data_IF_838688455123
#
_entry.id   IF_838688455123
#
_cell.length_a   1.000
_cell.length_b   1.000
_cell.length_c   1.000
_cell.angle_alpha   90.00
_cell.angle_beta   90.00
_cell.angle_gamma   90.00
#
_symmetry.space_group_name_H-M   'P 1'
#
loop_
_entity.id
_entity.type
_entity.pdbx_description
1 polymer ?
#
# COMPACT_ATOMS: atom_id res chain seq x y z
N UNK A 1 -19.84 2.20 -19.21
CA UNK A 1 -19.11 1.37 -20.37
C UNK A 1 -18.03 1.67 -21.14
N UNK A 2 -16.80 1.43 -20.72
CA UNK A 2 -15.86 2.53 -21.75
C UNK A 2 -15.99 1.77 -23.12
N UNK A 3 -16.42 2.38 -24.00
CA UNK A 3 -16.10 2.41 -25.39
C UNK A 3 -14.25 1.54 -25.83
N UNK A 4 -14.56 0.47 -26.38
CA UNK A 4 -13.43 -0.40 -26.72
C UNK A 4 -12.71 0.50 -28.36
N UNK A 5 -12.39 1.42 -28.36
CA UNK A 5 -11.28 2.26 -29.59
C UNK A 5 -10.44 1.79 -30.10
N UNK A 6 -10.09 1.33 -31.06
CA UNK A 6 -9.19 0.41 -31.74
C UNK A 6 -7.82 1.55 -32.12
N UNK A 7 -6.33 0.84 -32.02
CA UNK A 7 -5.40 1.58 -31.87
C UNK A 7 -5.45 1.96 -33.68
N UNK A 8 -4.70 2.76 -33.90
CA UNK A 8 -4.74 3.26 -35.56
C UNK A 8 -3.17 3.65 -35.48
N UNK A 9 -2.31 3.42 -36.83
CA UNK A 9 -1.62 3.44 -37.28
C UNK A 9 -0.52 4.86 -36.66
N UNK A 10 -2.00 5.52 -37.08
CA UNK A 10 -1.27 7.43 -36.42
C UNK A 10 -1.14 7.01 -35.38
N UNK A 11 -2.31 6.79 -34.43
CA UNK A 11 -2.10 6.46 -32.90
C UNK A 11 -0.85 5.98 -32.55
N UNK A 12 -0.20 5.09 -33.30
CA UNK A 12 0.71 4.11 -32.84
C UNK A 12 1.94 5.18 -33.07
N UNK A 13 1.98 6.17 -34.14
CA UNK A 13 3.11 6.79 -34.48
C UNK A 13 3.41 8.03 -33.81
N UNK A 14 1.77 8.92 -33.11
CA UNK A 14 1.77 9.74 -32.35
C UNK A 14 2.68 9.06 -30.92
N UNK A 15 2.49 8.26 -30.24
CA UNK A 15 2.53 7.72 -29.21
C UNK A 15 4.39 7.29 -28.80
N UNK A 16 4.64 6.75 -30.21
CA UNK A 16 6.20 6.23 -30.34
C UNK A 16 7.16 7.73 -30.24
N UNK A 17 6.47 8.61 -31.12
CA UNK A 17 7.01 10.21 -31.37
C UNK A 17 6.92 10.81 -29.76
N UNK A 18 5.77 10.51 -28.67
CA UNK A 18 5.79 11.72 -27.90
C UNK A 18 6.48 10.76 -26.40
N UNK A 19 6.37 9.30 -26.63
CA UNK A 19 6.72 8.23 -25.81
C UNK A 19 7.82 8.33 -24.53
N UNK A 20 9.37 9.10 -24.93
CA UNK A 20 9.78 9.98 -24.22
C UNK A 20 10.01 11.42 -23.97
N UNK A 21 8.98 12.12 -24.40
CA UNK A 21 8.93 13.51 -24.54
C UNK A 21 7.60 14.21 -23.86
N UNK A 22 6.62 13.34 -23.52
CA UNK A 22 5.58 13.51 -22.73
C UNK A 22 5.21 12.41 -21.49
N UNK A 23 4.74 13.24 -20.41
CA UNK A 23 4.06 12.19 -19.41
C UNK A 23 3.40 11.19 -20.04
N UNK A 24 3.21 10.10 -19.12
CA UNK A 24 1.85 9.02 -19.72
C UNK A 24 0.32 9.90 -19.10
N UNK A 25 0.05 10.59 -18.38
CA UNK A 25 -0.86 11.18 -18.35
C UNK A 25 -1.22 12.23 -19.54
N UNK A 26 -0.48 13.16 -20.32
CA UNK A 26 -0.45 13.85 -21.09
C UNK A 26 -0.77 13.23 -22.42
N UNK A 27 -0.58 11.99 -22.62
CA UNK A 27 -0.45 11.20 -23.64
C UNK A 27 -2.15 9.91 -23.36
N UNK A 28 -2.71 10.43 -21.94
CA UNK A 28 -4.05 9.72 -21.76
C UNK A 28 -4.84 10.99 -22.42
N UNK A 29 -4.63 12.19 -22.44
CA UNK A 29 -5.47 13.06 -22.52
C UNK A 29 -5.52 13.34 -24.02
N UNK A 30 -4.00 13.51 -24.38
CA UNK A 30 -4.12 13.21 -25.94
C UNK A 30 -4.75 12.15 -26.90
N UNK A 31 -4.57 11.32 -26.41
CA UNK A 31 -5.20 10.18 -27.22
C UNK A 31 -6.51 9.65 -26.74
N UNK A 32 -7.06 9.87 -25.78
CA UNK A 32 -8.87 9.83 -25.07
C UNK A 32 -8.27 8.10 -24.86
N UNK A 33 -7.27 7.95 -24.06
CA UNK A 33 -7.23 6.41 -23.76
C UNK A 33 -6.81 6.48 -22.13
N UNK A 34 -7.18 5.31 -21.45
CA UNK A 34 -6.61 5.28 -20.21
C UNK A 34 -4.62 5.10 -20.21
N UNK A 35 -4.07 5.46 -18.68
CA UNK A 35 -3.00 5.07 -18.35
C UNK A 35 -2.77 3.28 -18.82
N UNK A 36 -3.76 2.52 -18.77
CA UNK A 36 -3.61 1.20 -18.98
C UNK A 36 -3.62 0.99 -20.24
N UNK A 37 -3.96 1.09 -21.10
CA UNK A 37 -4.34 0.99 -22.56
C UNK A 37 -2.62 1.47 -23.21
N UNK A 38 -2.54 2.38 -22.79
CA UNK A 38 -1.19 3.39 -23.17
C UNK A 38 -0.33 2.60 -22.74
N UNK A 39 0.28 2.13 -21.83
CA UNK A 39 1.19 1.52 -21.12
C UNK A 39 1.53 0.19 -22.05
N UNK A 40 0.30 -0.83 -21.78
CA UNK A 40 -0.08 -2.08 -22.81
C UNK A 40 0.48 -1.69 -23.94
N UNK A 41 0.35 -0.38 -24.89
CA UNK A 41 0.39 -0.60 -26.44
C UNK A 41 1.65 0.11 -26.41
N UNK A 42 2.39 0.92 -25.62
CA UNK A 42 3.59 1.44 -25.69
C UNK A 42 4.49 -0.23 -25.16
N UNK A 43 4.33 -1.01 -24.21
CA UNK A 43 5.32 -2.21 -24.58
C UNK A 43 4.48 -2.89 -25.71
N UNK A 44 3.67 -3.08 -26.29
CA UNK A 44 3.48 -4.03 -27.49
C UNK A 44 4.47 -3.52 -28.80
N UNK A 45 4.75 -2.55 -28.93
CA UNK A 45 5.18 -1.57 -29.74
C UNK A 45 6.88 -1.54 -29.75
N UNK A 46 7.13 -1.90 -28.13
CA UNK A 46 8.63 -1.96 -27.84
C UNK A 46 9.13 -0.53 -27.47
N UNK A 47 8.43 0.20 -27.09
CA UNK A 47 8.71 2.08 -26.70
C UNK A 47 9.14 1.58 -25.44
N UNK A 48 8.11 0.92 -24.12
CA UNK A 48 8.46 0.80 -23.14
C UNK A 48 10.15 0.00 -22.50
N UNK A 49 10.88 0.52 -22.39
CA UNK A 49 12.25 -0.32 -21.76
C UNK A 49 11.67 -1.27 -20.85
N UNK A 50 11.94 -2.51 -21.04
CA UNK A 50 11.89 -3.95 -20.14
C UNK A 50 12.99 -3.21 -19.40
N UNK A 51 12.22 -3.18 -17.94
CA UNK A 51 13.24 -3.16 -16.61
C UNK A 51 14.11 -4.45 -17.00
N UNK A 52 15.04 -4.50 -17.57
CA UNK A 52 16.01 -5.82 -17.48
C UNK A 52 16.98 -5.64 -15.81
N UNK A 53 17.00 -6.97 -15.23
CA UNK A 53 17.38 -6.85 -13.93
C UNK A 53 19.25 -7.13 -14.04
N UNK A 54 19.99 -6.44 -13.74
CA UNK A 54 21.62 -6.73 -14.03
C UNK A 54 21.76 -8.00 -13.06
N UNK A 55 23.58 -8.52 -13.53
CA UNK A 55 23.78 -9.64 -12.67
C UNK A 55 23.63 -9.20 -11.05
N UNK A 56 24.29 -7.52 -10.86
CA UNK A 56 24.11 -6.63 -9.47
C UNK A 56 22.99 -6.79 -8.57
N UNK A 57 21.97 -6.55 -9.58
CA UNK A 57 20.58 -6.79 -8.76
C UNK A 57 19.94 -7.83 -8.57
N UNK A 58 20.40 -8.96 -9.50
CA UNK A 58 19.92 -10.45 -8.98
C UNK A 58 21.17 -10.61 -7.60
N UNK A 59 22.28 -10.90 -7.99
CA UNK A 59 23.06 -10.82 -6.50
C UNK A 59 22.65 -10.08 -5.51
N UNK A 60 22.13 -8.82 -5.49
CA UNK A 60 21.93 -8.15 -4.48
C UNK A 60 20.42 -8.62 -3.79
N UNK A 61 19.85 -9.10 -4.40
CA UNK A 61 18.68 -9.90 -4.16
C UNK A 61 18.68 -11.08 -3.63
N UNK A 62 19.71 -11.90 -4.24
CA UNK A 62 20.26 -13.35 -3.89
C UNK A 62 20.55 -13.25 -2.25
N UNK A 63 21.53 -12.36 -1.76
CA UNK A 63 21.89 -12.44 -0.36
C UNK A 63 21.43 -12.10 0.73
N UNK A 64 20.61 -10.51 -0.29
CA UNK A 64 19.99 -9.73 0.97
C UNK A 64 18.60 -9.67 1.08
N UNK A 65 17.71 -10.37 0.46
CA UNK A 65 16.29 -10.82 0.26
C UNK A 65 16.02 -11.38 1.72
N UNK A 66 17.06 -12.51 2.28
CA UNK A 66 16.38 -13.52 2.99
C UNK A 66 17.08 -12.84 4.27
N UNK A 67 18.08 -12.01 4.47
CA UNK A 67 17.92 -11.04 5.91
C UNK A 67 17.33 -9.33 5.94
N UNK A 68 17.14 -9.03 4.44
CA UNK A 68 16.67 -7.72 5.23
C UNK A 68 15.27 -7.48 4.83
N UNK A 69 14.67 -8.69 3.93
CA UNK A 69 13.45 -8.81 2.61
C UNK A 69 13.21 -7.62 1.79
N UNK A 70 12.27 -7.98 0.94
CA UNK A 70 11.77 -7.57 -0.03
C UNK A 70 11.39 -5.69 0.00
N UNK A 71 11.19 -5.39 0.95
CA UNK A 71 11.09 -3.95 1.02
C UNK A 71 12.36 -2.71 1.15
N UNK A 72 13.14 -3.60 1.33
CA UNK A 72 14.69 -3.40 1.90
C UNK A 72 15.39 -3.23 0.23
N UNK A 73 15.28 -4.55 -0.25
CA UNK A 73 15.35 -4.55 -1.59
C UNK A 73 14.95 -3.52 -2.70
N UNK A 74 13.55 -3.33 -2.42
CA UNK A 74 12.90 -2.54 -3.43
C UNK A 74 13.17 -1.13 -3.19
N UNK A 75 13.47 -0.54 -2.34
CA UNK A 75 13.72 0.85 -1.60
C UNK A 75 15.31 0.92 -2.50
N UNK A 76 16.22 0.12 -2.42
CA UNK A 76 17.43 -0.24 -2.59
C UNK A 76 17.94 -0.11 -4.00
N UNK A 77 16.93 -1.08 -5.23
CA UNK A 77 16.96 -1.53 -6.26
C UNK A 77 15.99 -0.09 -7.12
N UNK A 78 15.64 0.85 -6.50
CA UNK A 78 14.56 1.26 -6.53
C UNK A 78 13.25 0.96 -7.95
N UNK A 79 13.27 -0.33 -6.98
CA UNK A 79 11.61 -0.66 -7.95
C UNK A 79 10.73 -0.45 -7.50
N UNK A 80 9.70 -1.32 -7.90
CA UNK A 80 8.38 -1.44 -6.75
C UNK A 80 8.69 -2.95 -6.18
N UNK A 81 8.25 -3.11 -5.15
CA UNK A 81 8.44 -4.35 -3.92
C UNK A 81 7.64 -5.54 -4.99
N UNK A 82 6.58 -5.69 -5.45
CA UNK A 82 5.96 -6.10 -6.59
C UNK A 82 6.78 -6.77 -7.65
N UNK A 83 7.59 -6.07 -8.48
CA UNK A 83 8.68 -6.47 -9.05
C UNK A 83 9.77 -6.83 -9.08
N UNK A 84 10.33 -6.98 -7.53
CA UNK A 84 11.48 -7.72 -6.77
C UNK A 84 10.90 -9.22 -6.28
N UNK A 85 9.26 -9.31 -5.87
CA UNK A 85 8.84 -10.70 -5.63
C UNK A 85 8.46 -11.58 -6.74
N UNK A 86 8.34 -10.92 -8.23
CA UNK A 86 8.19 -11.53 -9.14
C UNK A 86 9.76 -12.55 -9.64
N UNK A 87 10.42 -11.09 -9.73
CA UNK A 87 12.17 -11.83 -9.66
C UNK A 87 12.20 -12.42 -8.55
N UNK A 88 12.40 -12.40 -7.51
CA UNK A 88 12.69 -13.50 -6.78
C UNK A 88 12.02 -15.00 -6.24
N UNK A 89 11.14 -14.90 -7.04
CA UNK A 89 10.34 -15.75 -7.33
C UNK A 89 10.71 -16.70 -8.85
N UNK A 90 11.11 -15.80 -9.62
CA UNK A 90 11.83 -16.46 -10.93
C UNK A 90 13.43 -16.63 -10.79
N UNK A 91 13.78 -16.23 -9.61
CA UNK A 91 14.94 -16.79 -9.49
C UNK A 91 15.48 -18.19 -8.45
N UNK A 92 13.97 -18.73 -8.00
CA UNK A 92 13.77 -19.81 -7.16
C UNK A 92 14.17 -19.51 -5.29
N UNK A 93 14.34 -18.15 -5.58
CA UNK A 93 14.21 -17.59 -3.94
C UNK A 93 13.06 -17.83 -3.32
N UNK A 94 13.02 -18.66 -2.10
CA UNK A 94 12.03 -18.79 -1.19
C UNK A 94 11.55 -17.57 -0.48
N UNK A 95 10.80 -16.68 -0.50
CA UNK A 95 10.47 -15.28 0.20
C UNK A 95 9.84 -15.60 1.66
N UNK A 96 10.65 -15.76 2.37
CA UNK A 96 10.16 -16.20 4.06
C UNK A 96 8.92 -14.97 3.98
N UNK A 97 7.85 -15.69 5.14
CA UNK A 97 7.02 -15.21 5.66
C UNK A 97 7.13 -14.29 6.44
N UNK A 98 8.19 -14.49 6.82
CA UNK A 98 8.89 -13.53 8.63
C UNK A 98 9.29 -12.30 7.62
N UNK A 99 9.38 -11.80 6.57
CA UNK A 99 9.62 -10.52 5.84
C UNK A 99 8.53 -9.87 5.66
N UNK A 100 7.62 -10.53 4.99
CA UNK A 100 6.22 -10.28 5.32
C UNK A 100 5.18 -9.95 6.21
N UNK A 101 5.41 -10.20 7.38
CA UNK A 101 5.20 -10.06 9.13
C UNK A 101 5.99 -8.90 9.70
N UNK A 102 7.23 -9.40 9.76
CA UNK A 102 7.98 -8.79 10.70
C UNK A 102 7.74 -7.27 10.93
N UNK A 103 7.14 -6.93 11.58
CA UNK A 103 6.92 -5.17 12.05
C UNK A 103 7.87 -5.24 13.32
N UNK A 104 8.99 -3.93 12.98
CA UNK A 104 10.24 -3.10 12.95
C UNK A 104 9.36 -3.20 14.90
N UNK A 105 10.79 -2.91 15.69
CA UNK A 105 10.53 -2.41 16.98
C UNK A 105 9.82 -0.78 17.03
N UNK A 106 10.25 0.18 15.88
CA UNK A 106 9.57 0.93 15.68
C UNK A 106 8.00 0.60 15.32
N UNK A 107 7.78 -0.01 14.65
CA UNK A 107 6.44 -0.22 14.04
C UNK A 107 5.56 -0.57 15.17
N UNK A 108 6.05 -1.05 15.99
CA UNK A 108 5.40 -2.00 17.26
C UNK A 108 4.73 -0.79 17.98
N UNK A 109 6.25 -0.07 18.72
CA UNK A 109 5.78 1.22 19.17
C UNK A 109 4.62 2.24 18.38
N UNK A 110 5.07 2.39 17.45
CA UNK A 110 4.06 3.15 16.61
C UNK A 110 2.36 2.38 16.59
N UNK A 111 1.87 1.02 16.54
CA UNK A 111 0.97 0.67 16.75
C UNK A 111 0.83 0.42 18.16
N UNK A 112 1.20 0.63 19.54
CA UNK A 112 1.19 0.75 20.68
C UNK A 112 0.16 2.37 21.30
N UNK A 113 1.36 3.18 20.10
CA UNK A 113 0.47 4.55 20.63
C UNK A 113 -0.85 4.87 19.70
N UNK A 114 -0.73 4.36 18.09
CA UNK A 114 -1.84 4.84 17.48
C UNK A 114 -3.29 3.80 18.24
N UNK A 115 -3.46 2.61 19.01
CA UNK A 115 -4.18 2.03 19.45
C UNK A 115 -4.84 3.03 21.15
N UNK A 116 -4.15 3.71 21.13
CA UNK A 116 -4.15 4.77 22.79
C UNK A 116 -4.88 6.02 21.73
N UNK A 117 -4.97 6.01 20.44
CA UNK A 117 -5.76 7.38 20.00
C UNK A 117 -6.68 6.85 19.72
N UNK A 118 -7.94 7.61 20.16
CA UNK A 118 -9.65 6.68 19.97
C UNK A 118 -9.30 7.87 18.07
N UNK A 119 -9.05 8.81 17.67
CA UNK A 119 -9.62 9.16 16.83
C UNK A 119 -8.95 8.38 15.40
N UNK A 120 -7.91 7.62 15.23
CA UNK A 120 -7.04 6.90 14.02
C UNK A 120 -7.26 5.78 13.91
N UNK A 121 -7.82 5.56 13.59
CA UNK A 121 -8.25 3.48 12.78
C UNK A 121 -7.22 3.01 12.14
N UNK A 122 -6.67 1.67 12.57
CA UNK A 122 -6.03 0.97 11.71
C UNK A 122 -5.92 1.00 10.53
N UNK A 123 -6.74 1.81 9.45
CA UNK A 123 -7.23 1.45 7.94
C UNK A 123 -6.20 2.82 7.90
N UNK A 124 -6.49 4.09 8.62
CA UNK A 124 -5.68 5.14 8.76
C UNK A 124 -4.28 5.02 8.75
N UNK A 125 -3.95 4.39 10.08
CA UNK A 125 -2.39 4.06 10.22
C UNK A 125 -1.88 3.03 9.18
N UNK A 126 -2.56 2.33 8.59
CA UNK A 126 -1.73 1.04 7.97
C UNK A 126 -1.73 2.23 6.58
N UNK A 127 -2.34 2.96 6.56
CA UNK A 127 -2.29 4.30 5.33
C UNK A 127 -1.06 4.93 5.34
N UNK A 128 -0.49 5.42 6.70
CA UNK A 128 0.43 6.28 6.86
C UNK A 128 1.91 5.51 6.92
N UNK A 129 1.79 3.85 7.73
CA UNK A 129 3.14 2.90 7.78
C UNK A 129 3.45 2.55 6.30
N UNK A 130 2.57 2.77 5.25
CA UNK A 130 2.28 1.70 4.03
C UNK A 130 2.15 0.04 4.21
N UNK A 131 1.50 0.04 4.83
CA UNK A 131 0.89 -1.34 5.73
C UNK A 131 -0.46 -2.15 5.22
N UNK A 132 -0.56 -3.08 5.10
CA UNK A 132 -1.90 -3.59 4.86
C UNK A 132 -3.12 -3.44 6.04
N UNK A 133 -4.00 -3.18 6.59
CA UNK A 133 -4.77 -3.08 7.21
C UNK A 133 -5.08 -4.23 8.18
N UNK A 134 -4.95 -4.95 7.70
CA UNK A 134 -4.95 -6.11 7.98
C UNK A 134 -3.95 -7.15 8.30
N UNK A 135 -2.85 -7.01 8.03
CA UNK A 135 -1.68 -7.20 8.66
C UNK A 135 -1.03 -6.39 10.08
N UNK A 136 -1.73 -5.04 10.23
CA UNK A 136 -2.00 -4.73 11.59
C UNK A 136 -2.84 -5.27 12.37
N UNK A 137 -3.96 -5.16 12.01
CA UNK A 137 -5.00 -6.30 12.74
C UNK A 137 -3.95 -7.70 13.26
N UNK A 138 -3.47 -8.03 12.48
CA UNK A 138 -2.83 -9.69 12.98
C UNK A 138 -1.83 -9.46 13.65
N UNK A 139 -0.92 -8.39 13.53
CA UNK A 139 0.21 -7.75 14.67
C UNK A 139 0.04 -7.27 15.96
N UNK A 140 -0.92 -6.32 15.96
CA UNK A 140 -2.05 -6.13 17.27
C UNK A 140 -2.37 -7.06 18.22
N UNK A 141 -2.88 -8.08 17.31
CA UNK A 141 -3.41 -9.44 18.04
C UNK A 141 -2.14 -10.04 18.81
N UNK A 142 -0.74 -10.02 17.35
CA UNK A 142 0.12 -11.11 17.86
C UNK A 142 0.86 -10.03 19.71
N UNK A 143 1.08 -9.16 19.34
CA UNK A 143 1.10 -8.06 20.20
C UNK A 143 0.31 -8.35 22.20
N UNK A 144 -0.85 -8.70 21.76
CA UNK A 144 -1.33 -9.12 22.89
C UNK A 144 -2.31 -7.21 22.98
N UNK A 145 -2.61 -7.02 21.67
CA UNK A 145 -3.31 -5.47 21.46
C UNK A 145 -4.36 -5.92 21.55
N UNK A 146 -4.90 -5.39 22.43
CA UNK A 146 -6.82 -5.87 22.13
C UNK A 146 -7.27 -4.96 21.20
N UNK A 147 -8.21 -5.80 20.22
CA UNK A 147 -8.71 -5.07 19.21
C UNK A 147 -9.43 -4.13 18.63
N UNK A 148 -9.69 -3.59 17.76
CA UNK A 148 -10.30 -1.85 17.78
C UNK A 148 -11.76 -2.11 17.59
N UNK A 149 -12.18 -3.65 17.57
CA UNK A 149 -13.89 -3.89 17.61
C UNK A 149 -14.12 -3.97 19.32
N UNK A 150 -13.31 -4.09 20.24
CA UNK A 150 -13.43 -3.81 21.72
C UNK A 150 -12.79 -2.54 22.75
N UNK A 151 -12.47 -1.49 21.70
CA UNK A 151 -11.92 -0.23 22.71
C UNK A 151 -13.17 0.24 21.98
N UNK A 152 -13.75 1.04 22.86
CA UNK A 152 -15.43 1.55 23.20
C UNK A 152 -16.41 1.85 22.06
N UNK A 153 -17.20 0.91 22.90
CA UNK A 153 -18.51 0.57 22.65
C UNK A 153 -19.13 2.47 22.66
N UNK A 154 -19.78 2.94 21.78
CA UNK A 154 -20.08 4.37 21.88
C UNK A 154 -21.29 4.70 23.42
N UNK A 155 -21.41 3.53 24.13
CA UNK A 155 -21.16 3.87 25.86
C UNK A 155 -19.85 3.78 26.31
N UNK A 156 -19.40 3.70 26.30
CA UNK A 156 -18.08 3.48 27.05
C UNK A 156 -17.22 5.08 26.90
N UNK A 157 -17.18 5.14 25.31
CA UNK A 157 -16.70 6.96 25.73
C UNK A 157 -17.56 7.63 25.83
N UNK A 158 -18.48 7.75 26.02
CA UNK A 158 -19.58 8.44 26.76
C UNK A 158 -19.39 8.82 28.04
N UNK A 159 -19.30 7.49 28.85
CA UNK A 159 -19.00 6.92 29.94
C UNK A 159 -17.56 7.76 30.40
N UNK A 160 -16.77 7.24 29.55
CA UNK A 160 -15.19 8.54 29.79
C UNK A 160 -15.35 9.71 29.58
N UNK A 161 -16.07 10.27 28.75
CA UNK A 161 -16.44 11.24 28.59
C UNK A 161 -16.80 12.30 30.17
N UNK A 162 -17.98 11.30 30.42
CA UNK A 162 -18.17 11.82 31.42
C UNK A 162 -17.41 11.85 32.24
N UNK A 163 -16.91 10.88 32.83
CA UNK A 163 -15.62 10.83 34.10
C UNK A 163 -14.78 12.14 34.17
N UNK A 164 -14.80 12.54 32.52
CA UNK A 164 -13.64 14.11 32.95
C UNK A 164 -14.44 15.33 32.65
N UNK A 165 -15.73 15.08 32.84
CA UNK A 165 -16.57 16.38 33.06
C UNK A 165 -17.21 17.28 31.66
N UNK A 166 -16.71 16.57 30.13
CA UNK A 166 -16.92 16.99 29.02
C UNK A 166 -18.15 16.52 28.11
N UNK A 167 -18.84 16.17 28.93
CA UNK A 167 -20.13 15.75 27.60
C UNK A 167 -21.16 16.93 27.53
N UNK A 168 -21.27 16.71 26.20
CA UNK A 168 -22.61 17.26 25.92
C UNK A 168 -23.89 17.14 25.98
N UNK A 169 -25.28 17.67 26.07
CA UNK A 169 -26.30 17.45 26.46
C UNK A 169 -26.76 16.25 25.65
N UNK A 170 -26.60 16.41 24.19
CA UNK A 170 -26.90 15.68 22.94
C UNK A 170 -26.30 13.96 23.48
N UNK A 171 -24.97 14.13 23.61
CA UNK A 171 -24.52 12.95 24.35
C UNK A 171 -24.83 12.57 25.37
N UNK A 172 -25.44 12.91 26.47
CA UNK A 172 -26.04 12.51 27.43
C UNK A 172 -27.65 11.77 26.95
N UNK A 173 -27.89 12.21 26.58
CA UNK A 173 -29.08 11.53 25.66
C UNK A 173 -29.12 10.25 25.58
N UNK A 174 -27.97 10.16 24.58
CA UNK A 174 -27.53 9.08 23.65
C UNK A 174 -26.72 8.20 24.49
N UNK A 175 -26.33 8.51 25.89
CA UNK A 175 -25.42 7.44 26.72
C UNK A 175 -26.94 6.77 27.53
N UNK A 176 -27.79 7.66 28.16
CA UNK A 176 -28.94 7.16 28.74
C UNK A 176 -29.98 5.94 27.46
N UNK A 177 -29.72 6.38 26.11
CA UNK A 177 -30.66 5.34 25.25
C UNK A 177 -29.81 3.87 25.23
N UNK A 178 -28.68 3.78 25.67
CA UNK A 178 -27.78 2.82 25.30
C UNK A 178 -27.22 2.12 26.55
N UNK A 179 -28.10 2.35 27.30
CA UNK A 179 -27.85 1.35 28.58
C UNK A 179 -28.94 0.47 28.78
#
# INVERSE_FOLDING_TARGET
MAKHIPWTPDDDKYLANNWDQKLVRDLETDLGRTKGSILRRARALGLAKKSEWSFEDEEFIRHLLPEYGVEYCARHLKRSMESVRVKAKRMGIRISSKYHNDYTQEEDALLRVISKLPSLTFAQAAHILGRSPEGMRKRAKSLGMPTKADYLTASDLLREKSSLGILTSGELELLETLS
#
